data_IF_561720265165
#
_entry.id   IF_561720265165
#
_cell.length_a   1.000
_cell.length_b   1.000
_cell.length_c   1.000
_cell.angle_alpha   90.00
_cell.angle_beta   90.00
_cell.angle_gamma   90.00
#
_symmetry.space_group_name_H-M   'P 1'
#
loop_
_entity.id
_entity.type
_entity.pdbx_description
1 polymer ?
#
# COMPACT_ATOMS: atom_id res chain seq x y z
N UNK A 1 4.85 19.72 8.79
CA UNK A 1 4.11 19.55 7.46
C UNK A 1 4.93 18.49 6.33
N UNK A 2 6.48 18.85 6.37
CA UNK A 2 7.76 17.88 5.51
C UNK A 2 7.18 16.30 5.68
N UNK A 3 7.60 15.90 6.93
CA UNK A 3 7.83 14.58 7.67
C UNK A 3 6.65 13.95 6.73
N UNK A 4 5.41 14.54 6.69
CA UNK A 4 4.59 13.70 6.27
C UNK A 4 4.46 13.44 4.37
N UNK A 5 4.85 14.31 4.26
CA UNK A 5 4.95 14.29 2.49
C UNK A 5 6.27 13.79 2.19
N UNK A 6 7.30 12.98 3.20
CA UNK A 6 8.79 12.11 2.86
C UNK A 6 8.10 11.17 3.21
N UNK A 7 6.82 11.01 3.94
CA UNK A 7 6.14 9.51 4.25
C UNK A 7 5.55 8.90 3.00
N UNK A 8 4.80 9.93 2.56
CA UNK A 8 4.06 9.72 1.38
C UNK A 8 5.28 9.26 0.14
N UNK A 9 5.84 9.74 0.25
CA UNK A 9 7.04 9.37 -1.16
C UNK A 9 7.57 8.38 -1.01
N UNK A 10 7.97 7.78 0.45
CA UNK A 10 8.32 6.63 0.58
C UNK A 10 7.81 5.78 0.52
N UNK A 11 6.49 5.70 1.11
CA UNK A 11 5.28 4.71 0.92
C UNK A 11 5.26 4.46 -0.29
N UNK A 12 4.99 5.70 -1.55
CA UNK A 12 4.76 5.61 -2.79
C UNK A 12 5.63 4.66 -3.61
N UNK A 13 7.18 5.28 -3.23
CA UNK A 13 8.35 4.35 -4.03
C UNK A 13 7.98 3.07 -3.87
N UNK A 14 7.72 2.72 -2.09
CA UNK A 14 8.00 0.85 -2.21
C UNK A 14 6.80 0.31 -2.83
N UNK A 15 5.59 1.07 -3.16
CA UNK A 15 4.54 0.55 -3.87
C UNK A 15 4.72 0.62 -5.13
N UNK A 16 5.68 1.33 -5.95
CA UNK A 16 5.90 1.30 -7.20
C UNK A 16 7.11 -0.04 -7.24
N UNK A 17 7.68 0.27 -6.45
CA UNK A 17 8.98 -0.59 -6.62
C UNK A 17 8.47 -2.41 -6.20
N UNK A 18 7.65 -2.62 -5.48
CA UNK A 18 6.95 -4.13 -5.25
C UNK A 18 5.95 -4.15 -6.25
N UNK A 19 5.37 -2.94 -6.80
CA UNK A 19 4.23 -3.25 -8.49
C UNK A 19 4.48 -4.59 -9.08
N UNK A 20 5.85 -4.60 -9.90
CA UNK A 20 6.22 -5.46 -10.94
C UNK A 20 6.83 -6.62 -10.14
N UNK A 21 7.46 -6.89 -8.75
CA UNK A 21 7.17 -7.82 -7.99
C UNK A 21 5.94 -8.71 -7.55
N UNK A 22 4.53 -8.41 -7.32
CA UNK A 22 3.50 -8.38 -7.03
C UNK A 22 2.86 -9.05 -8.55
N UNK A 23 3.39 -8.33 -9.32
CA UNK A 23 2.45 -8.72 -10.78
C UNK A 23 3.27 -9.95 -11.33
N UNK A 24 4.46 -10.09 -11.16
CA UNK A 24 5.29 -11.59 -11.24
C UNK A 24 4.82 -12.53 -10.62
N UNK A 25 4.94 -12.49 -9.13
CA UNK A 25 4.02 -13.21 -7.91
C UNK A 25 2.52 -14.29 -8.57
N UNK A 26 1.78 -12.77 -8.52
CA UNK A 26 0.49 -13.30 -9.15
C UNK A 26 0.45 -13.97 -10.26
N UNK A 27 1.27 -14.06 -11.32
CA UNK A 27 1.42 -14.95 -12.59
C UNK A 27 1.91 -15.79 -12.30
N UNK A 28 2.66 -16.37 -11.28
CA UNK A 28 3.56 -17.21 -11.03
C UNK A 28 2.28 -18.42 -9.94
N UNK A 29 1.39 -17.61 -9.35
CA UNK A 29 0.28 -18.34 -8.69
C UNK A 29 -0.70 -18.70 -9.40
N UNK A 30 -0.90 -18.62 -10.82
CA UNK A 30 -1.81 -18.62 -11.57
C UNK A 30 -1.40 -19.93 -12.90
N UNK A 31 -0.02 -20.76 -12.53
CA UNK A 31 0.73 -21.30 -13.41
C UNK A 31 -0.24 -22.66 -13.27
N UNK A 32 -0.43 -23.01 -12.02
CA UNK A 32 -1.27 -24.44 -12.08
C UNK A 32 -2.48 -24.57 -12.58
N UNK A 33 -2.68 -25.73 -12.51
CA UNK A 33 -3.99 -26.09 -13.61
C UNK A 33 -5.59 -26.13 -12.24
N UNK A 34 -6.19 -25.42 -13.30
CA UNK A 34 -7.43 -24.64 -12.56
C UNK A 34 -7.07 -23.97 -11.41
N UNK A 35 -6.12 -23.37 -11.74
CA UNK A 35 -6.20 -22.02 -11.13
C UNK A 35 -6.54 -20.90 -11.20
N UNK A 36 -6.98 -19.60 -11.16
CA UNK A 36 -7.85 -18.38 -12.04
C UNK A 36 -7.14 -16.84 -11.13
N UNK A 37 -8.39 -15.93 -11.40
CA UNK A 37 -8.06 -14.69 -11.10
C UNK A 37 -8.17 -14.97 -9.00
N UNK A 38 -8.44 -15.74 -8.67
CA UNK A 38 -8.18 -15.95 -7.12
C UNK A 38 -6.80 -16.04 -6.74
N UNK A 39 -6.48 -17.20 -7.19
CA UNK A 39 -4.56 -17.52 -6.93
C UNK A 39 -4.07 -15.94 -7.13
N UNK A 40 -4.09 -15.65 -8.50
CA UNK A 40 -3.74 -14.14 -8.83
C UNK A 40 -3.54 -13.30 -8.06
N UNK A 41 -4.87 -13.03 -7.34
CA UNK A 41 -5.20 -12.21 -6.15
C UNK A 41 -4.51 -11.99 -4.97
N UNK A 42 -4.44 -13.33 -4.68
CA UNK A 42 -3.56 -13.99 -3.42
C UNK A 42 -2.38 -13.74 -3.62
N UNK A 43 -1.75 -13.97 -4.44
CA UNK A 43 -0.41 -13.86 -4.76
C UNK A 43 0.29 -12.20 -5.03
N UNK A 44 -0.95 -11.58 -5.58
CA UNK A 44 -0.33 -10.40 -5.86
C UNK A 44 -0.60 -9.78 -4.53
N UNK A 45 -1.67 -9.59 -3.67
CA UNK A 45 -1.69 -9.04 -2.23
C UNK A 45 -1.26 -9.48 -1.33
N UNK A 46 -0.43 -10.79 -1.39
CA UNK A 46 0.69 -11.32 -0.40
C UNK A 46 1.94 -9.96 -0.27
N UNK A 47 2.21 -9.81 -1.78
CA UNK A 47 3.45 -8.81 -1.83
C UNK A 47 3.07 -7.43 -2.09
N UNK A 48 1.84 -7.10 -2.35
CA UNK A 48 1.63 -5.81 -2.63
C UNK A 48 0.45 -5.30 -1.18
N UNK A 49 0.22 -6.19 -0.54
CA UNK A 49 -0.40 -5.85 0.54
C UNK A 49 0.38 -4.55 1.67
N UNK A 50 1.51 -5.31 1.97
CA UNK A 50 2.13 -4.45 2.80
C UNK A 50 2.10 -2.92 2.49
N UNK A 51 3.22 -3.04 1.10
CA UNK A 51 3.20 -1.43 0.40
C UNK A 51 1.68 -0.85 0.92
N UNK A 52 0.72 -1.58 0.43
CA UNK A 52 -0.80 -0.71 -0.09
C UNK A 52 -1.06 -0.20 1.32
N UNK A 53 -1.06 -1.12 2.71
CA UNK A 53 -1.02 -0.78 3.82
C UNK A 53 -0.57 0.64 4.30
N UNK A 54 0.52 0.86 3.88
CA UNK A 54 1.75 1.85 4.30
C UNK A 54 1.08 2.99 3.88
N UNK A 55 0.62 2.86 2.44
CA UNK A 55 0.19 3.93 1.47
C UNK A 55 -1.02 4.65 1.88
N UNK A 56 -2.34 3.77 2.65
CA UNK A 56 -3.39 3.98 3.34
C UNK A 56 -3.19 4.71 4.26
N UNK A 57 -2.25 4.73 5.65
CA UNK A 57 -1.73 5.14 6.41
C UNK A 57 -0.90 6.14 6.20
N UNK A 58 -0.02 6.55 5.45
CA UNK A 58 0.34 7.51 4.67
C UNK A 58 -0.46 8.61 4.66
N UNK A 59 -1.55 7.79 3.95
CA UNK A 59 -2.96 9.37 3.10
C UNK A 59 -3.59 9.27 4.55
N UNK A 60 -3.78 8.48 5.19
CA UNK A 60 -4.67 8.67 6.20
C UNK A 60 -4.31 9.63 7.62
N UNK A 61 -3.21 9.67 7.69
CA UNK A 61 -2.29 10.68 8.59
C UNK A 61 -2.13 12.35 8.01
N UNK A 62 -1.96 11.92 6.92
CA UNK A 62 -2.13 13.37 5.97
C UNK A 62 -3.41 14.30 6.21
N UNK A 63 -4.18 13.50 5.61
CA UNK A 63 -5.56 13.49 5.69
C UNK A 63 -5.86 13.96 7.35
N UNK A 64 -5.40 13.78 8.36
CA UNK A 64 -5.38 13.66 9.58
C UNK A 64 -5.48 15.65 9.95
N UNK A 65 -6.04 16.20 9.42
CA UNK A 65 -5.88 17.37 10.46
C UNK A 65 -5.61 17.61 11.82
N UNK A 66 -4.60 18.31 12.67
CA UNK A 66 -4.59 18.38 14.01
C UNK A 66 -6.02 18.70 14.71
N UNK A 67 -6.45 18.68 15.30
CA UNK A 67 -7.94 18.26 16.13
C UNK A 67 -7.41 20.13 16.55
N UNK A 68 -7.75 20.96 16.03
CA UNK A 68 -7.48 22.11 16.93
C UNK A 68 -8.31 22.00 18.48
N UNK A 69 -8.30 21.33 19.21
CA UNK A 69 -8.61 21.69 20.77
C UNK A 69 -8.46 23.07 20.84
N UNK A 70 -9.21 23.77 20.66
CA UNK A 70 -10.36 24.58 21.36
C UNK A 70 -10.06 24.60 22.94
N UNK A 71 -9.11 25.05 23.31
CA UNK A 71 -8.82 25.57 24.64
C UNK A 71 -8.94 26.57 24.89
N UNK A 72 -9.25 27.43 24.34
CA UNK A 72 -10.00 29.27 24.75
C UNK A 72 -10.99 28.93 25.66
N UNK A 73 -10.29 29.14 26.68
CA UNK A 73 -10.87 29.13 28.17
C UNK A 73 -10.11 29.14 29.61
#
# INVERSE_FOLDING_TARGET
>A
MFWKIFFLCASLILNVCAFPAAMFLGTMATDAPGSGLTEFSIGFFMIQGIPLILLIISIFCLVRKPKNNQKDN
#
